data_IF_762830727292
#
_entry.id   IF_762830727292
#
_cell.length_a   1.000
_cell.length_b   1.000
_cell.length_c   1.000
_cell.angle_alpha   90.00
_cell.angle_beta   90.00
_cell.angle_gamma   90.00
#
_symmetry.space_group_name_H-M   'P 1'
#
loop_
_entity.id
_entity.type
_entity.pdbx_description
1 polymer ?
#
# COMPACT_ATOMS: atom_id res chain seq x y z
N UNK A 1 -30.97 -33.54 41.36
CA UNK A 1 -29.74 -32.53 41.43
C UNK A 1 -28.74 -33.16 40.34
N UNK A 2 -28.11 -33.93 40.63
CA UNK A 2 -26.95 -34.31 39.53
C UNK A 2 -27.22 -34.46 38.11
N UNK A 3 -28.16 -35.11 37.78
CA UNK A 3 -28.46 -34.66 35.89
C UNK A 3 -28.59 -33.70 35.92
N UNK A 4 -29.11 -32.76 36.46
CA UNK A 4 -29.35 -31.26 35.92
C UNK A 4 -28.05 -30.32 35.90
N UNK A 5 -27.05 -30.77 36.79
CA UNK A 5 -26.01 -29.80 37.25
C UNK A 5 -24.82 -30.58 35.65
N UNK A 6 -25.07 -31.68 35.66
CA UNK A 6 -24.32 -32.10 34.16
C UNK A 6 -25.11 -31.52 32.94
N UNK A 7 -26.16 -31.17 32.57
CA UNK A 7 -26.30 -31.19 31.75
C UNK A 7 -26.42 -29.23 31.44
N UNK A 8 -26.68 -28.65 32.60
CA UNK A 8 -25.88 -27.30 32.81
C UNK A 8 -24.24 -27.03 31.73
N UNK A 9 -23.38 -27.91 32.14
CA UNK A 9 -22.06 -28.17 32.19
C UNK A 9 -21.98 -28.17 30.55
N UNK A 10 -22.75 -29.44 30.15
CA UNK A 10 -22.76 -29.74 28.81
C UNK A 10 -22.92 -28.23 28.33
N UNK A 11 -24.06 -27.64 28.49
CA UNK A 11 -24.38 -26.34 27.31
C UNK A 11 -23.46 -25.36 27.92
N UNK A 12 -23.37 -24.94 28.49
CA UNK A 12 -21.94 -24.14 29.08
C UNK A 12 -20.71 -24.70 27.83
N UNK A 13 -20.46 -26.06 28.30
CA UNK A 13 -18.79 -26.13 26.93
C UNK A 13 -19.34 -26.37 25.54
N UNK A 14 -20.90 -26.26 25.30
CA UNK A 14 -21.40 -26.11 23.78
C UNK A 14 -21.05 -24.69 23.30
N UNK A 15 -21.69 -23.68 24.24
CA UNK A 15 -21.34 -22.36 23.86
C UNK A 15 -20.36 -21.75 24.22
N UNK A 16 -19.18 -22.35 24.87
CA UNK A 16 -17.72 -21.71 25.01
C UNK A 16 -17.22 -21.95 23.73
N UNK A 17 -17.43 -23.52 22.81
CA UNK A 17 -16.68 -23.55 21.81
C UNK A 17 -17.27 -22.59 20.21
N UNK A 18 -18.11 -22.10 20.33
CA UNK A 18 -18.60 -20.96 19.06
C UNK A 18 -17.80 -19.29 19.24
N UNK A 19 -17.26 -18.99 20.76
CA UNK A 19 -16.98 -17.68 20.67
C UNK A 19 -15.35 -17.72 20.21
N UNK A 20 -14.28 -18.56 19.25
CA UNK A 20 -13.03 -18.92 19.36
C UNK A 20 -12.86 -19.39 17.99
N UNK A 21 -13.68 -19.21 17.09
CA UNK A 21 -13.70 -19.29 15.74
C UNK A 21 -14.01 -18.52 14.65
N UNK A 22 -13.40 -16.96 14.91
CA UNK A 22 -12.55 -16.36 14.42
C UNK A 22 -11.35 -16.16 14.12
N UNK A 23 -10.23 -17.08 13.91
CA UNK A 23 -9.19 -16.66 13.52
C UNK A 23 -9.28 -16.61 12.12
N UNK A 24 -9.48 -15.06 11.69
CA UNK A 24 -9.54 -14.45 10.18
C UNK A 24 -8.05 -14.40 10.21
N UNK A 25 -7.75 -15.33 9.35
CA UNK A 25 -6.58 -15.57 8.51
C UNK A 25 -6.52 -13.90 7.77
N UNK A 26 -5.52 -12.77 8.49
CA UNK A 26 -5.78 -11.65 7.75
C UNK A 26 -4.90 -12.10 6.40
N UNK A 27 -5.89 -11.94 5.74
CA UNK A 27 -4.81 -12.01 4.40
C UNK A 27 -3.79 -11.41 4.30
N UNK A 28 -2.64 -11.88 4.28
CA UNK A 28 -1.42 -10.81 4.25
C UNK A 28 -1.74 -9.96 3.18
N UNK A 29 -1.11 -9.02 3.02
CA UNK A 29 -1.82 -8.37 1.67
C UNK A 29 -0.89 -8.27 0.84
N UNK A 30 -1.66 -8.68 -0.32
CA UNK A 30 -0.24 -9.09 -1.63
C UNK A 30 0.90 -7.54 -2.33
N UNK A 31 1.56 -7.66 -2.41
CA UNK A 31 2.42 -6.57 -2.92
C UNK A 31 1.63 -5.61 -3.92
N UNK A 32 0.82 -5.87 -4.88
CA UNK A 32 -0.54 -5.11 -5.85
C UNK A 32 -1.00 -4.20 -4.91
N UNK A 33 -2.11 -5.63 -4.16
CA UNK A 33 -2.98 -4.72 -3.16
C UNK A 33 -2.70 -3.61 -2.20
N UNK A 34 -1.14 -3.60 -2.33
CA UNK A 34 -0.35 -3.10 -0.92
C UNK A 34 -0.33 -1.26 -1.99
N UNK A 35 0.25 -1.83 -3.00
CA UNK A 35 0.85 -0.38 -4.09
C UNK A 35 -0.86 0.30 -4.46
N UNK A 36 -1.64 -0.75 -4.41
CA UNK A 36 -3.06 0.36 -4.86
C UNK A 36 -3.67 0.50 -3.77
N UNK A 37 -4.07 0.23 -2.45
CA UNK A 37 -3.86 0.75 -1.52
C UNK A 37 -2.88 2.37 -1.16
N UNK A 38 -1.98 2.63 -1.44
CA UNK A 38 -0.55 3.77 -0.97
C UNK A 38 -1.24 4.09 -2.60
N UNK A 39 -1.53 4.28 -3.93
CA UNK A 39 -1.70 5.21 -4.94
C UNK A 39 -3.67 5.95 -4.91
N UNK A 40 -4.11 4.94 -3.79
CA UNK A 40 -5.69 5.38 -3.69
C UNK A 40 -5.60 6.48 -2.33
N UNK A 41 -4.50 5.97 -1.68
CA UNK A 41 -4.64 6.74 -0.51
C UNK A 41 -3.55 8.36 -1.04
N UNK A 42 -2.95 8.32 -1.78
CA UNK A 42 -1.95 9.43 -2.15
C UNK A 42 -2.80 10.09 -2.84
N UNK A 43 -3.11 10.01 -4.24
CA UNK A 43 -4.32 10.68 -5.05
C UNK A 43 -5.21 11.09 -3.90
N UNK A 44 -5.64 10.91 -3.06
CA UNK A 44 -6.74 11.28 -2.32
C UNK A 44 -6.60 12.36 -1.40
N UNK A 45 -5.31 12.43 -0.98
CA UNK A 45 -4.87 13.23 -0.20
C UNK A 45 -3.97 14.73 -1.04
N UNK A 46 -3.59 14.70 -2.53
CA UNK A 46 -3.46 15.68 -3.42
C UNK A 46 -4.37 15.85 -3.65
N UNK A 47 -5.51 15.41 -4.03
CA UNK A 47 -7.11 15.89 -4.49
C UNK A 47 -7.67 16.74 -3.37
N UNK A 48 -6.86 17.03 -2.21
CA UNK A 48 -7.19 18.41 -1.24
C UNK A 48 -5.86 19.18 -1.09
N UNK A 49 -5.44 19.53 -2.02
CA UNK A 49 -3.82 20.14 -1.55
C UNK A 49 -3.30 20.14 -0.42
N UNK A 50 -2.53 18.75 0.38
CA UNK A 50 -2.33 18.17 0.59
C UNK A 50 -0.82 17.08 0.66
N UNK A 51 0.43 17.15 0.16
CA UNK A 51 1.16 17.25 -0.45
C UNK A 51 1.91 15.81 0.29
N UNK A 52 1.46 14.40 -0.39
CA UNK A 52 1.17 12.88 0.79
C UNK A 52 2.82 12.98 1.01
N UNK A 53 3.84 13.09 0.44
CA UNK A 53 5.32 13.35 1.27
C UNK A 53 5.55 13.92 2.08
N UNK A 54 4.97 14.79 2.39
CA UNK A 54 4.91 15.67 4.42
C UNK A 54 3.41 14.80 5.29
N UNK A 55 3.08 14.18 4.76
CA UNK A 55 1.84 13.20 5.50
C UNK A 55 2.53 12.23 6.50
N UNK A 56 2.26 12.12 7.38
CA UNK A 56 2.68 11.05 8.74
C UNK A 56 2.18 9.49 8.16
N UNK A 57 1.48 9.94 7.54
CA UNK A 57 -0.06 8.52 6.97
C UNK A 57 1.34 7.79 5.72
N UNK A 58 2.28 8.36 5.06
CA UNK A 58 3.24 7.77 4.40
C UNK A 58 3.88 6.70 5.11
N UNK A 59 4.18 6.04 6.64
CA UNK A 59 5.35 5.31 6.73
C UNK A 59 3.94 4.20 7.25
N UNK A 60 2.68 4.00 6.39
CA UNK A 60 1.92 3.22 6.51
C UNK A 60 2.07 2.09 4.96
N UNK A 61 2.71 2.88 3.98
CA UNK A 61 3.35 2.16 2.77
C UNK A 61 4.47 1.83 2.17
N UNK A 62 5.25 3.47 2.87
CA UNK A 62 6.52 3.39 2.72
C UNK A 62 7.45 2.97 3.73
N UNK A 63 8.27 2.55 3.52
CA UNK A 63 9.40 2.29 4.44
C UNK A 63 10.34 3.95 5.14
N UNK A 64 10.38 3.69 6.40
CA UNK A 64 10.90 4.97 7.12
C UNK A 64 12.04 5.56 6.42
N UNK A 65 13.10 5.13 5.93
CA UNK A 65 14.32 5.36 5.65
C UNK A 65 13.91 5.63 4.30
N UNK A 66 13.02 5.07 3.29
CA UNK A 66 12.41 5.93 1.71
C UNK A 66 12.04 7.18 1.92
N UNK A 67 11.33 6.92 2.68
CA UNK A 67 10.00 8.56 2.93
C UNK A 67 10.84 9.84 3.95
N UNK A 68 12.23 9.40 4.53
CA UNK A 68 12.95 10.30 5.47
C UNK A 68 14.06 10.93 4.68
N UNK A 69 14.86 9.53 3.67
CA UNK A 69 15.61 10.35 2.60
C UNK A 69 14.61 11.73 1.53
N UNK A 70 13.74 11.26 1.21
CA UNK A 70 12.84 11.89 0.23
C UNK A 70 12.35 13.54 0.76
N UNK A 71 12.12 13.02 2.11
CA UNK A 71 11.56 14.26 2.60
C UNK A 71 13.03 15.46 3.40
N UNK A 72 13.96 14.64 3.33
CA UNK A 72 15.43 15.27 3.07
C UNK A 72 15.76 15.79 2.02
N UNK A 73 15.65 15.54 1.06
CA UNK A 73 15.63 15.50 -0.23
C UNK A 73 15.06 16.87 -0.73
N UNK A 74 13.38 16.82 -1.07
CA UNK A 74 12.65 17.76 -0.72
C UNK A 74 12.75 18.93 -0.36
N UNK A 75 13.35 19.07 1.00
CA UNK A 75 13.72 20.24 1.51
C UNK A 75 14.82 20.83 1.37
N UNK A 76 15.98 20.19 0.62
CA UNK A 76 16.91 20.69 0.16
C UNK A 76 17.12 21.39 -1.62
N UNK A 77 15.37 20.63 -1.96
CA UNK A 77 15.41 20.92 -3.71
C UNK A 77 16.29 20.03 -4.35
N UNK A 78 16.35 18.64 -3.77
CA UNK A 78 17.38 17.60 -4.51
C UNK A 78 16.19 16.50 -5.17
N UNK A 79 15.12 16.65 -4.80
CA UNK A 79 14.03 15.46 -5.31
C UNK A 79 14.98 14.88 -6.77
N UNK A 80 14.92 13.09 -6.86
CA UNK A 80 15.16 12.59 -8.09
C UNK A 80 14.39 13.16 -9.10
N UNK A 81 14.93 13.89 -10.32
CA UNK A 81 13.95 14.48 -12.05
C UNK A 81 13.20 15.29 -11.52
N UNK A 82 12.50 16.08 -12.45
CA UNK A 82 11.89 17.34 -12.29
C UNK A 82 10.20 16.79 -12.28
N UNK A 83 10.08 16.11 -11.47
CA UNK A 83 8.18 15.55 -11.28
C UNK A 83 8.06 14.79 -9.93
N UNK A 84 7.06 14.39 -9.49
CA UNK A 84 7.07 14.12 -8.50
C UNK A 84 7.59 12.59 -8.37
N UNK A 85 7.98 12.37 -6.96
CA UNK A 85 8.66 10.55 -7.10
C UNK A 85 7.56 9.88 -6.93
N UNK A 86 6.29 9.79 -6.56
CA UNK A 86 5.91 8.92 -6.89
C UNK A 86 4.54 8.52 -7.96
N UNK A 87 4.29 8.90 -8.53
CA UNK A 87 3.90 9.57 -9.40
C UNK A 87 4.95 9.77 -11.35
N UNK A 88 5.85 9.87 -10.95
CA UNK A 88 6.52 10.60 -12.11
C UNK A 88 6.43 11.68 -13.30
N UNK A 89 5.12 12.37 -12.76
CA UNK A 89 4.30 13.49 -13.40
C UNK A 89 4.42 14.91 -13.05
N UNK A 90 4.39 15.80 -13.23
CA UNK A 90 4.53 17.54 -12.57
C UNK A 90 3.03 17.57 -12.55
N UNK A 91 1.86 16.99 -13.18
CA UNK A 91 0.24 17.75 -13.49
C UNK A 91 -0.18 15.99 -13.90
N UNK A 92 -1.45 15.99 -13.01
CA UNK A 92 -2.10 15.06 -13.19
C UNK A 92 -3.78 15.19 -12.69
N UNK A 93 -4.61 15.04 -14.21
CA UNK A 93 -6.35 14.74 -12.97
C UNK A 93 -6.71 13.82 -12.52
N UNK A 94 -6.83 14.38 -10.81
CA UNK A 94 -6.75 13.32 -9.66
C UNK A 94 -8.30 12.62 -9.97
N UNK A 95 -9.02 13.16 -10.53
CA UNK A 95 -10.18 12.62 -10.72
C UNK A 95 -10.18 11.14 -11.44
N UNK A 96 -9.80 11.10 -13.12
CA UNK A 96 -9.60 10.30 -13.46
C UNK A 96 -8.49 9.39 -12.83
N UNK A 97 -7.43 10.16 -12.36
CA UNK A 97 -6.43 8.78 -12.02
C UNK A 97 -7.12 8.17 -10.66
N UNK A 98 -7.82 9.11 -9.88
CA UNK A 98 -8.27 8.19 -8.69
C UNK A 98 -9.25 6.82 -9.12
N UNK A 99 -10.11 7.43 -10.36
CA UNK A 99 -10.83 5.84 -11.00
C UNK A 99 -9.76 4.93 -11.68
N UNK A 100 -8.65 5.37 -11.84
CA UNK A 100 -8.26 4.46 -13.36
C UNK A 100 -6.87 4.01 -12.73
N UNK A 101 -6.15 3.51 -11.31
CA UNK A 101 -5.20 3.31 -10.87
C UNK A 101 -4.88 1.27 -10.91
N UNK A 102 -4.52 1.44 -12.32
CA UNK A 102 -4.48 -0.48 -12.44
C UNK A 102 -2.78 -1.07 -12.17
N UNK A 103 -3.35 -1.62 -11.23
CA UNK A 103 -1.70 -2.95 -10.38
C UNK A 103 -2.09 -3.84 -11.46
N UNK A 104 -0.79 -4.07 -11.36
CA UNK A 104 -0.55 -5.71 -12.55
C UNK A 104 0.30 -6.78 -11.51
N UNK A 105 0.20 -7.88 -11.89
CA UNK A 105 0.75 -8.80 -11.07
C UNK A 105 1.98 -8.67 -10.72
N UNK A 106 2.30 -8.63 -9.19
CA UNK A 106 4.21 -8.18 -8.98
C UNK A 106 4.87 -9.32 -9.47
N UNK A 107 6.15 -9.13 -9.60
CA UNK A 107 7.15 -9.61 -10.26
C UNK A 107 8.42 -9.79 -9.09
N UNK A 108 8.46 -10.85 -8.71
CA UNK A 108 9.68 -11.32 -7.35
C UNK A 108 10.76 -11.34 -7.96
N UNK A 109 12.01 -10.56 -7.46
CA UNK A 109 13.08 -10.62 -7.46
C UNK A 109 13.68 -11.22 -6.36
N UNK A 110 13.78 -12.37 -5.91
CA UNK A 110 14.19 -12.61 -4.78
C UNK A 110 13.62 -11.86 -3.22
N UNK A 111 13.75 -11.08 -2.24
CA UNK A 111 12.78 -10.85 -1.35
C UNK A 111 12.15 -9.25 -2.08
N UNK A 112 12.44 -8.50 -3.15
CA UNK A 112 12.06 -7.75 -3.35
C UNK A 112 10.61 -8.18 -4.23
N UNK A 113 9.54 -7.40 -4.17
CA UNK A 113 8.40 -7.34 -4.72
C UNK A 113 8.30 -5.92 -6.09
N UNK A 114 7.96 -6.48 -7.16
CA UNK A 114 7.67 -5.19 -8.27
C UNK A 114 6.98 -4.95 -8.77
N UNK A 115 5.97 -4.07 -8.54
CA UNK A 115 4.42 -4.24 -8.61
C UNK A 115 4.58 -3.20 -10.13
N UNK A 116 4.33 -3.22 -11.31
CA UNK A 116 3.87 -2.39 -12.48
C UNK A 116 2.24 -1.87 -12.25
N UNK A 117 2.43 -0.58 -11.98
CA UNK A 117 1.08 0.16 -12.28
C UNK A 117 0.45 1.66 -13.12
N UNK A 118 -0.35 1.14 -13.80
CA UNK A 118 -0.63 2.10 -15.06
C UNK A 118 -1.38 3.04 -14.36
N UNK A 119 -1.66 4.10 -14.71
CA UNK A 119 -2.50 5.79 -14.33
C UNK A 119 -3.24 6.19 -15.50
N UNK A 120 -4.69 6.12 -15.02
CA UNK A 120 -5.05 7.49 -16.08
C UNK A 120 -6.10 6.40 -17.30
N UNK A 121 -7.08 7.41 -17.91
CA UNK A 121 -7.70 6.43 -19.05
C UNK A 121 -7.50 6.52 -20.19
N UNK A 122 -6.73 7.60 -20.83
CA UNK A 122 -6.28 8.00 -22.22
C UNK A 122 -4.81 8.03 -22.20
N UNK A 123 -4.09 9.23 -21.58
CA UNK A 123 -2.70 9.65 -21.39
C UNK A 123 -2.14 8.28 -20.28
N UNK A 124 -1.76 7.54 -20.46
CA UNK A 124 -1.75 6.24 -19.59
C UNK A 124 -0.19 6.05 -19.51
N UNK A 125 -0.08 6.78 -18.07
CA UNK A 125 1.09 6.79 -17.32
C UNK A 125 1.28 6.07 -16.92
N UNK A 126 2.81 4.75 -16.94
CA UNK A 126 3.67 3.84 -15.78
C UNK A 126 4.49 3.52 -15.48
N UNK A 127 4.45 3.33 -14.02
CA UNK A 127 5.57 3.36 -13.00
C UNK A 127 5.96 1.59 -12.12
N UNK A 128 7.20 1.96 -11.88
CA UNK A 128 7.87 0.61 -11.08
C UNK A 128 7.73 0.87 -9.92
N UNK A 129 7.03 0.38 -9.17
CA UNK A 129 7.01 0.19 -7.32
C UNK A 129 7.83 -0.76 -7.06
N UNK A 130 8.51 -0.87 -6.24
CA UNK A 130 9.58 -1.83 -5.30
C UNK A 130 9.06 -1.54 -4.09
N UNK A 131 8.65 -3.41 -3.42
CA UNK A 131 8.34 -3.30 -2.58
C UNK A 131 9.39 -4.69 -1.96
N UNK A 132 9.40 -4.18 0.02
CA UNK A 132 9.87 -5.08 0.27
C UNK A 132 9.08 -5.31 1.60
N UNK A 133 9.04 -6.73 2.39
CA UNK A 133 8.40 -7.01 3.53
C UNK A 133 9.05 -6.17 4.45
N UNK A 134 8.28 -5.73 5.48
CA UNK A 134 8.98 -5.27 6.76
C UNK A 134 7.60 -5.51 8.27
N UNK A 135 8.39 -6.51 8.68
CA UNK A 135 7.20 -7.44 9.60
C UNK A 135 6.52 -8.21 8.52
N UNK A 136 4.40 -8.10 8.57
CA UNK A 136 3.81 -8.57 7.76
C UNK A 136 2.93 -7.70 7.02
N UNK A 137 4.49 -6.61 6.55
CA UNK A 137 3.42 -5.38 5.18
C UNK A 137 4.75 -5.23 4.41
N UNK A 138 4.12 -5.36 2.98
CA UNK A 138 4.59 -4.69 1.98
C UNK A 138 4.83 -3.21 2.45
N UNK A 139 5.90 -2.69 1.89
CA UNK A 139 6.36 -1.26 1.79
C UNK A 139 7.37 -0.59 1.13
N UNK A 140 6.67 0.34 0.33
CA UNK A 140 7.55 1.32 -0.68
C UNK A 140 9.12 1.37 -0.28
N UNK A 141 10.05 1.09 -1.29
CA UNK A 141 11.61 1.28 -0.98
C UNK A 141 11.81 2.34 -2.14
N UNK A 142 11.69 1.84 -3.54
CA UNK A 142 11.49 3.02 -4.78
C UNK A 142 10.08 2.89 -6.01
N UNK A 143 10.47 4.10 -6.14
CA UNK A 143 9.65 3.96 -8.04
C UNK A 143 10.41 4.24 -9.07
N UNK A 144 10.21 3.65 -9.50
CA UNK A 144 10.96 4.05 -11.16
C UNK A 144 10.22 4.45 -12.59
N UNK A 145 10.34 5.18 -13.24
CA UNK A 145 9.26 5.52 -14.69
C UNK A 145 9.32 3.98 -15.52
N UNK A 146 9.34 4.47 -17.02
CA UNK A 146 9.78 3.52 -17.62
C UNK A 146 10.23 3.76 -18.82
N UNK A 147 10.93 5.12 -18.81
CA UNK A 147 11.76 5.96 -19.62
C UNK A 147 12.88 5.11 -20.58
N UNK A 148 13.28 5.56 -21.49
CA UNK A 148 14.61 5.21 -22.12
C UNK A 148 15.25 5.62 -21.33
N UNK A 149 16.61 5.35 -21.45
CA UNK A 149 17.88 5.67 -20.43
C UNK A 149 18.61 7.52 -20.97
N UNK A 150 19.27 8.31 -20.14
CA UNK A 150 19.17 9.56 -20.86
C UNK A 150 20.51 9.67 -20.25
#
# INVERSE_FOLDING_TARGET
>A
MKKLLTLAVSVLLLVGGLLFQQAAFADSATPDSSTKAFYAWYIKLESKDIYPLLDKGIYVYVTKATAEGLRNAYRHNRLPGDADYFTKVQDYDEHDWSNKIETHQAIMLGDVAVVPVTFGSKDKISVLVFLRKQGDRWKITKVDDTLDYQ
#
